data_IF_517831503018
#
_entry.id   IF_517831503018
#
_cell.length_a   1.000
_cell.length_b   1.000
_cell.length_c   1.000
_cell.angle_alpha   90.00
_cell.angle_beta   90.00
_cell.angle_gamma   90.00
#
_symmetry.space_group_name_H-M   'P 1'
#
loop_
_entity.id
_entity.type
_entity.pdbx_description
1 polymer ?
#
# COMPACT_ATOMS: atom_id res chain seq x y z
N UNK A 1 -6.14 14.67 -23.01
CA UNK A 1 -7.15 13.80 -22.10
C UNK A 1 -7.45 14.67 -21.10
N UNK A 2 -9.13 14.77 -20.63
CA UNK A 2 -9.72 15.48 -19.35
C UNK A 2 -9.12 15.44 -18.74
N UNK A 3 -9.01 15.92 -17.47
CA UNK A 3 -8.51 14.99 -15.94
C UNK A 3 -9.52 15.78 -14.93
N UNK A 4 -9.67 14.75 -14.02
CA UNK A 4 -10.93 15.71 -12.86
C UNK A 4 -9.65 15.39 -11.70
N UNK A 5 -9.98 16.71 -10.68
CA UNK A 5 -9.41 16.31 -9.46
C UNK A 5 -10.28 15.83 -8.51
N UNK A 6 -10.53 14.35 -8.23
CA UNK A 6 -11.40 13.49 -7.49
C UNK A 6 -10.27 12.60 -6.30
N UNK A 7 -10.96 12.73 -5.12
CA UNK A 7 -10.80 11.67 -4.01
C UNK A 7 -10.39 10.20 -4.31
N UNK A 8 -9.05 10.09 -3.33
CA UNK A 8 -8.65 8.62 -3.33
C UNK A 8 -9.54 7.78 -3.40
N UNK A 9 -10.32 7.89 -2.36
CA UNK A 9 -12.17 6.66 -2.17
C UNK A 9 -12.95 6.60 -3.48
N UNK A 10 -13.04 8.32 -4.06
CA UNK A 10 -13.78 8.66 -5.27
C UNK A 10 -12.84 7.56 -6.80
N UNK A 11 -11.61 7.58 -6.51
CA UNK A 11 -10.71 6.65 -7.54
C UNK A 11 -10.87 5.30 -7.43
N UNK A 12 -10.79 4.68 -5.88
CA UNK A 12 -11.34 3.35 -6.10
C UNK A 12 -12.62 2.49 -6.23
N UNK A 13 -13.76 3.83 -5.49
CA UNK A 13 -14.83 3.65 -6.58
C UNK A 13 -15.15 3.49 -8.16
N UNK A 14 -14.55 4.40 -8.48
CA UNK A 14 -14.07 4.46 -10.31
C UNK A 14 -13.38 3.02 -10.54
N UNK A 15 -12.67 2.58 -10.06
CA UNK A 15 -11.57 1.54 -10.51
C UNK A 15 -12.89 0.06 -10.19
N UNK A 16 -13.43 -0.13 -9.18
CA UNK A 16 -14.84 -1.12 -9.50
C UNK A 16 -15.91 -0.88 -10.45
N UNK A 17 -15.99 0.38 -10.27
CA UNK A 17 -17.27 0.95 -11.08
C UNK A 17 -17.19 0.13 -12.66
N UNK A 18 -16.09 0.44 -13.09
CA UNK A 18 -15.61 0.43 -14.65
C UNK A 18 -15.27 -1.16 -14.68
N UNK A 19 -14.55 -1.75 -13.78
CA UNK A 19 -14.06 -3.23 -14.02
C UNK A 19 -15.61 -4.07 -13.63
N UNK A 20 -16.42 -3.69 -13.45
CA UNK A 20 -17.63 -4.77 -13.00
C UNK A 20 -18.68 -4.23 -13.84
N UNK A 21 -18.40 -3.00 -14.47
CA UNK A 21 -19.24 -2.44 -16.42
C UNK A 21 -18.42 -3.65 -17.08
N UNK A 22 -16.77 -3.85 -17.01
CA UNK A 22 -16.31 -4.33 -18.47
C UNK A 22 -16.31 -5.94 -18.50
N UNK A 23 -16.47 -6.24 -16.87
CA UNK A 23 -16.14 -7.85 -16.70
C UNK A 23 -17.44 -8.32 -16.32
N UNK A 24 -18.57 -8.86 -16.20
CA UNK A 24 -19.18 -10.00 -15.65
C UNK A 24 -19.01 -10.58 -14.53
N UNK A 25 -17.74 -11.03 -14.40
CA UNK A 25 -17.13 -12.02 -13.28
C UNK A 25 -16.73 -11.20 -12.09
N UNK A 26 -16.42 -9.72 -12.55
CA UNK A 26 -16.12 -9.36 -11.10
C UNK A 26 -17.29 -8.95 -10.42
N UNK A 27 -16.92 -9.51 -8.84
CA UNK A 27 -18.50 -8.79 -8.00
C UNK A 27 -17.61 -8.70 -6.87
N UNK A 28 -18.16 -7.96 -6.06
CA UNK A 28 -18.04 -7.83 -4.39
C UNK A 28 -18.31 -8.39 -3.50
N UNK A 29 -17.62 -8.38 -2.30
CA UNK A 29 -18.03 -9.33 -1.35
C UNK A 29 -17.24 -8.74 0.04
N UNK A 30 -18.12 -9.24 1.11
CA UNK A 30 -17.24 -8.62 2.58
C UNK A 30 -18.24 -7.85 3.74
N UNK A 31 -18.08 -8.17 4.54
CA UNK A 31 -18.55 -7.38 6.00
C UNK A 31 -18.71 -6.19 5.87
N UNK A 32 -20.11 -5.53 5.35
CA UNK A 32 -20.32 -4.35 5.83
C UNK A 32 -20.61 -3.66 3.88
N UNK A 33 -20.14 -4.10 3.63
CA UNK A 33 -19.86 -3.98 1.77
C UNK A 33 -21.60 -3.59 1.08
N UNK A 34 -22.93 -3.70 2.05
CA UNK A 34 -24.21 -2.89 1.88
C UNK A 34 -24.21 -2.11 2.92
N UNK A 35 -23.62 -1.72 3.92
CA UNK A 35 -23.60 -0.89 4.91
C UNK A 35 -23.75 0.43 4.46
N UNK A 36 -24.68 1.77 5.34
CA UNK A 36 -25.08 3.02 5.01
C UNK A 36 -23.59 3.36 4.72
N UNK A 37 -22.36 3.20 5.40
CA UNK A 37 -21.07 3.97 5.31
C UNK A 37 -20.30 3.24 4.00
N UNK A 38 -20.69 1.94 3.34
CA UNK A 38 -20.14 1.71 1.92
C UNK A 38 -18.68 1.92 2.01
N UNK A 39 -18.17 1.08 3.34
CA UNK A 39 -16.72 1.14 3.37
C UNK A 39 -15.65 2.62 2.93
N UNK A 40 -16.23 3.20 3.89
CA UNK A 40 -15.86 4.70 4.17
C UNK A 40 -15.88 5.15 2.49
N UNK A 41 -16.83 5.23 1.81
CA UNK A 41 -17.82 6.03 0.48
C UNK A 41 -16.77 5.06 -0.95
N UNK A 42 -16.23 4.62 -0.15
CA UNK A 42 -15.21 3.73 -1.82
C UNK A 42 -15.90 2.37 -2.31
N UNK A 43 -17.04 2.16 -1.59
CA UNK A 43 -17.92 1.65 -3.17
C UNK A 43 -19.55 2.34 -3.10
N UNK A 44 -19.17 3.70 -2.89
CA UNK A 44 -20.44 4.19 -2.87
C UNK A 44 -21.57 4.35 -4.15
N UNK A 45 -22.85 3.36 -4.12
CA UNK A 45 -23.29 3.25 -5.16
C UNK A 45 -23.61 2.11 -5.98
N UNK A 46 -21.97 1.23 -5.80
CA UNK A 46 -22.31 0.04 -6.59
C UNK A 46 -23.17 -1.10 -6.50
N UNK A 47 -23.58 -1.17 -4.96
CA UNK A 47 -25.20 -1.95 -4.88
C UNK A 47 -25.97 -1.15 -5.26
N UNK A 48 -26.18 -0.08 -5.36
CA UNK A 48 -27.39 0.66 -6.77
C UNK A 48 -27.23 -0.07 -7.79
N UNK A 49 -25.93 0.14 -8.54
CA UNK A 49 -25.77 -0.09 -9.89
C UNK A 49 -26.11 -1.73 -9.97
N UNK A 50 -25.00 -2.80 -9.39
CA UNK A 50 -25.03 -4.16 -9.73
C UNK A 50 -26.09 -4.92 -8.85
N UNK A 51 -26.78 -4.38 -7.66
CA UNK A 51 -27.72 -5.37 -7.34
C UNK A 51 -26.92 -5.94 -6.60
N UNK A 52 -27.85 -7.04 -5.57
CA UNK A 52 -27.15 -8.00 -4.74
C UNK A 52 -26.79 -8.87 -5.06
N UNK A 53 -26.94 -9.63 -6.74
CA UNK A 53 -26.19 -10.74 -7.54
C UNK A 53 -24.96 -10.93 -7.35
N UNK A 54 -24.18 -8.96 -6.95
CA UNK A 54 -22.73 -8.89 -7.42
C UNK A 54 -22.06 -8.24 -6.68
N UNK A 55 -23.27 -7.88 -5.65
CA UNK A 55 -22.57 -7.11 -4.50
C UNK A 55 -23.37 -7.99 -3.21
N UNK A 56 -22.01 -8.89 -2.51
CA UNK A 56 -22.36 -9.59 -1.78
C UNK A 56 -22.36 -9.69 -0.07
N UNK A 57 -22.80 -9.05 0.80
CA UNK A 57 -23.45 -8.74 1.95
C UNK A 57 -22.45 -10.30 2.75
N UNK A 58 -21.01 -10.36 3.34
CA UNK A 58 -20.92 -11.45 4.61
C UNK A 58 -20.92 -11.54 5.66
N UNK A 59 -21.62 -12.89 6.60
CA UNK A 59 -21.33 -12.69 7.79
C UNK A 59 -19.80 -12.21 8.33
N UNK A 60 -19.71 -11.87 9.35
CA UNK A 60 -18.27 -12.19 10.36
C UNK A 60 -17.88 -13.17 10.24
N UNK A 61 -17.13 -14.10 9.08
CA UNK A 61 -16.61 -14.82 9.31
C UNK A 61 -15.35 -14.96 8.44
N UNK A 62 -13.96 -14.33 8.16
CA UNK A 62 -13.17 -13.95 7.87
C UNK A 62 -12.45 -15.36 6.73
N UNK A 63 -12.25 -16.16 7.56
CA UNK A 63 -12.09 -17.67 7.07
C UNK A 63 -12.61 -18.00 5.93
N UNK A 64 -14.11 -18.61 6.59
CA UNK A 64 -14.98 -19.38 5.62
C UNK A 64 -15.23 -18.35 4.64
N UNK A 65 -15.53 -16.62 4.32
CA UNK A 65 -16.05 -16.33 3.33
C UNK A 65 -14.42 -16.29 2.69
N UNK A 66 -13.35 -16.00 2.95
CA UNK A 66 -12.25 -15.99 2.20
C UNK A 66 -12.42 -17.09 1.23
N UNK A 67 -12.40 -18.05 2.03
CA UNK A 67 -12.53 -19.72 1.23
C UNK A 67 -13.50 -19.78 0.10
N UNK A 68 -14.43 -18.91 0.03
CA UNK A 68 -15.83 -19.30 -0.90
C UNK A 68 -15.34 -17.96 -2.12
N UNK A 69 -14.49 -16.68 -1.49
CA UNK A 69 -13.67 -16.25 -2.57
C UNK A 69 -13.04 -16.92 -3.52
N UNK A 70 -12.04 -17.86 -2.76
CA UNK A 70 -11.21 -18.76 -3.41
C UNK A 70 -12.01 -19.84 -4.35
N UNK A 71 -13.03 -20.35 -3.74
CA UNK A 71 -13.92 -20.94 -4.35
C UNK A 71 -14.10 -20.35 -5.67
N UNK A 72 -14.49 -19.33 -5.79
CA UNK A 72 -15.69 -18.29 -6.55
C UNK A 72 -14.59 -18.30 -8.00
N UNK A 73 -13.53 -17.87 -6.85
CA UNK A 73 -12.09 -17.61 -8.16
C UNK A 73 -11.96 -18.56 -9.06
N UNK A 74 -11.27 -19.57 -8.81
CA UNK A 74 -11.17 -21.30 -9.25
C UNK A 74 -12.36 -21.58 -9.93
N UNK A 75 -13.71 -21.52 -9.86
CA UNK A 75 -14.46 -21.38 -11.36
C UNK A 75 -14.52 -20.16 -11.93
N UNK A 76 -13.57 -19.33 -12.08
CA UNK A 76 -13.41 -18.16 -12.83
C UNK A 76 -13.87 -16.86 -13.10
N UNK A 77 -14.78 -16.88 -11.79
CA UNK A 77 -15.11 -15.34 -11.30
C UNK A 77 -14.06 -14.64 -10.68
N UNK A 78 -14.04 -13.26 -10.54
CA UNK A 78 -12.96 -11.91 -10.27
C UNK A 78 -13.51 -11.58 -9.03
N UNK A 79 -13.64 -12.42 -7.90
CA UNK A 79 -14.13 -11.59 -6.65
C UNK A 79 -12.91 -10.37 -5.79
N UNK A 80 -14.19 -9.45 -5.49
CA UNK A 80 -13.03 -8.43 -5.01
C UNK A 80 -13.13 -8.55 -3.51
N UNK A 81 -12.63 -8.96 -2.75
CA UNK A 81 -13.12 -9.55 -0.86
C UNK A 81 -12.63 -7.97 -0.40
N UNK A 82 -13.28 -7.76 0.55
CA UNK A 82 -13.21 -6.52 1.11
C UNK A 82 -12.95 -6.72 2.51
N UNK A 83 -11.95 -6.24 3.19
CA UNK A 83 -12.14 -6.32 4.98
C UNK A 83 -12.07 -4.95 5.26
N UNK A 84 -12.59 -4.43 6.35
CA UNK A 84 -12.95 -3.32 6.67
C UNK A 84 -11.43 -2.52 7.28
N UNK A 85 -10.66 -3.49 8.07
CA UNK A 85 -9.60 -3.18 8.30
C UNK A 85 -8.43 -4.55 8.00
N UNK A 86 -7.21 -4.25 7.58
CA UNK A 86 -6.00 -5.53 7.55
C UNK A 86 -5.87 -6.25 9.17
N UNK A 87 -6.49 -5.65 10.18
CA UNK A 87 -6.87 -6.50 11.09
C UNK A 87 -7.12 -7.57 11.28
N UNK A 88 -8.37 -7.78 10.45
CA UNK A 88 -9.02 -8.93 10.60
C UNK A 88 -8.57 -9.84 9.42
N UNK A 89 -7.91 -9.44 8.71
CA UNK A 89 -7.70 -10.26 7.54
C UNK A 89 -6.60 -11.37 8.42
N UNK A 90 -6.28 -11.21 9.56
CA UNK A 90 -5.25 -12.16 10.70
C UNK A 90 -6.21 -13.28 9.93
N UNK A 91 -7.57 -13.53 10.22
CA UNK A 91 -8.44 -14.71 10.84
C UNK A 91 -8.60 -15.11 9.19
N UNK A 92 -8.34 -14.48 8.06
CA UNK A 92 -8.32 -15.43 7.09
C UNK A 92 -7.09 -15.78 6.60
N UNK A 93 -5.60 -16.03 7.11
CA UNK A 93 -4.41 -16.23 6.67
C UNK A 93 -4.10 -17.55 6.44
N UNK A 94 -5.18 -18.44 6.83
CA UNK A 94 -5.21 -19.74 6.06
C UNK A 94 -5.27 -19.90 4.81
N UNK A 95 -6.26 -19.34 4.46
CA UNK A 95 -7.14 -19.41 3.39
C UNK A 95 -6.15 -18.71 2.25
N UNK A 96 -5.55 -17.27 3.18
CA UNK A 96 -4.64 -16.74 1.73
C UNK A 96 -3.39 -17.59 1.38
N UNK A 97 -2.63 -17.96 2.55
CA UNK A 97 -1.40 -18.38 2.68
C UNK A 97 -1.43 -19.78 1.90
N UNK A 98 -2.38 -20.89 2.76
CA UNK A 98 -1.99 -22.20 2.71
C UNK A 98 -2.84 -21.82 0.95
N UNK A 99 -3.89 -21.53 0.37
CA UNK A 99 -5.05 -21.86 -0.35
C UNK A 99 -4.48 -20.78 -2.01
N UNK A 100 -5.24 -19.90 -1.17
CA UNK A 100 -4.80 -18.77 -2.88
C UNK A 100 -3.56 -18.34 -3.55
N UNK A 101 -2.16 -18.35 -2.65
CA UNK A 101 -1.23 -17.95 -2.56
C UNK A 101 -0.36 -19.64 -3.17
N UNK A 102 -0.72 -20.54 -2.81
CA UNK A 102 -0.19 -22.09 -3.36
C UNK A 102 -0.82 -22.65 -4.47
N UNK A 103 -2.10 -22.51 -4.91
CA UNK A 103 -2.57 -23.55 -5.82
C UNK A 103 -2.41 -23.02 -7.42
N UNK A 104 -1.86 -21.99 -7.37
CA UNK A 104 -1.33 -21.70 -9.03
C UNK A 104 0.29 -23.14 -8.92
N UNK A 105 1.37 -22.66 -7.75
CA UNK A 105 2.25 -23.52 -8.24
C UNK A 105 1.98 -25.23 -7.94
N UNK A 106 1.19 -25.72 -6.80
CA UNK A 106 0.22 -27.02 -6.79
C UNK A 106 0.38 -27.59 -7.81
N UNK A 107 -0.64 -26.54 -8.76
CA UNK A 107 -1.54 -27.25 -10.29
C UNK A 107 -0.34 -26.68 -11.45
N UNK A 108 0.77 -27.18 -10.91
CA UNK A 108 1.89 -26.70 -12.05
C UNK A 108 1.14 -25.70 -13.24
N UNK A 109 1.01 -24.68 -12.52
CA UNK A 109 0.45 -23.33 -13.34
C UNK A 109 -0.91 -23.47 -13.81
N UNK A 110 -1.54 -24.29 -14.30
CA UNK A 110 -2.61 -24.74 -14.59
C UNK A 110 -4.25 -24.38 -14.08
N UNK A 111 -4.04 -23.97 -12.83
CA UNK A 111 -5.19 -23.40 -12.19
C UNK A 111 -4.69 -21.70 -12.04
N UNK A 112 -5.45 -20.90 -11.92
CA UNK A 112 -5.31 -19.53 -11.83
C UNK A 112 -6.33 -19.00 -10.26
N UNK A 113 -5.72 -18.36 -9.70
CA UNK A 113 -6.88 -17.48 -8.45
C UNK A 113 -6.65 -15.77 -8.46
N UNK A 114 -7.78 -15.98 -9.66
CA UNK A 114 -8.11 -14.24 -10.04
C UNK A 114 -8.92 -13.54 -9.18
N UNK A 115 -7.96 -13.34 -7.29
CA UNK A 115 -8.92 -12.71 -6.56
C UNK A 115 -8.55 -11.44 -6.02
N UNK A 116 -8.57 -10.41 -5.74
CA UNK A 116 -8.11 -8.97 -4.82
C UNK A 116 -8.67 -9.10 -3.56
N UNK A 117 -7.86 -9.14 -2.66
CA UNK A 117 -8.46 -9.01 -1.44
C UNK A 117 -7.57 -7.17 -1.31
N UNK A 118 -8.95 -6.34 -0.56
CA UNK A 118 -8.59 -5.33 -0.58
C UNK A 118 -8.53 -5.15 1.32
N UNK A 119 -7.80 -4.42 1.39
CA UNK A 119 -7.12 -4.01 2.69
C UNK A 119 -7.57 -3.01 3.59
N UNK A 120 -7.60 -2.04 4.59
CA UNK A 120 -7.48 -1.00 5.04
C UNK A 120 -6.83 -1.02 6.24
N UNK A 121 -5.28 -0.25 5.73
CA UNK A 121 -4.42 0.29 6.99
C UNK A 121 -4.10 1.85 7.50
N UNK A 122 -3.80 1.27 8.41
CA UNK A 122 -3.17 2.72 9.61
C UNK A 122 -4.19 3.32 10.13
N UNK A 123 -4.23 4.06 10.96
CA UNK A 123 -4.34 4.93 12.09
C UNK A 123 -6.03 5.74 10.93
N UNK A 124 -7.46 5.91 12.23
CA UNK A 124 -8.17 6.67 11.94
C UNK A 124 -9.04 7.55 13.12
N UNK A 125 -9.54 7.67 13.61
CA UNK A 125 -9.80 8.52 14.89
C UNK A 125 -9.99 7.66 15.87
N UNK A 126 -8.66 7.19 16.51
CA UNK A 126 -8.31 6.73 17.70
C UNK A 126 -9.01 5.41 17.85
N UNK A 127 -8.56 4.47 16.64
CA UNK A 127 -9.39 3.39 16.88
C UNK A 127 -8.60 2.23 17.65
N UNK A 128 -6.96 2.77 17.84
CA UNK A 128 -6.03 1.93 18.77
C UNK A 128 -5.40 0.51 18.19
N UNK A 129 -5.36 -0.45 19.02
CA UNK A 129 -4.21 -1.15 18.44
C UNK A 129 -4.64 -2.21 17.89
N UNK A 130 -6.20 -2.64 17.52
CA UNK A 130 -6.43 -3.78 16.76
C UNK A 130 -7.14 -3.62 15.54
N UNK A 131 -7.36 -2.04 15.34
CA UNK A 131 -8.15 -1.62 14.32
C UNK A 131 -6.86 -0.67 13.55
N UNK A 132 -5.50 -0.15 13.57
CA UNK A 132 -4.80 0.66 13.19
C UNK A 132 -3.30 0.18 12.44
N UNK A 133 -3.05 -0.93 12.78
CA UNK A 133 -2.19 -2.00 12.00
C UNK A 133 -1.75 -1.80 10.64
N UNK A 134 -0.63 -1.63 10.25
CA UNK A 134 -0.12 -2.00 8.93
C UNK A 134 0.63 -2.99 8.66
N UNK A 135 0.42 -4.33 8.33
CA UNK A 135 0.74 -5.42 8.41
C UNK A 135 1.36 -5.97 6.71
N UNK A 136 1.52 -4.96 6.11
CA UNK A 136 1.61 -5.39 4.98
C UNK A 136 3.13 -6.54 4.87
N UNK A 137 3.95 -6.23 5.71
CA UNK A 137 5.35 -7.40 5.27
C UNK A 137 4.60 -8.75 5.42
N UNK A 138 3.70 -8.89 6.05
CA UNK A 138 3.48 -10.49 6.43
C UNK A 138 2.64 -11.01 4.61
N UNK A 139 2.16 -10.25 4.49
CA UNK A 139 2.02 -10.56 2.91
C UNK A 139 3.01 -10.68 1.92
N UNK A 140 3.92 -9.57 2.03
CA UNK A 140 5.12 -9.91 0.97
C UNK A 140 6.33 -10.89 1.16
N UNK A 141 6.37 -11.48 2.60
CA UNK A 141 6.80 -12.63 2.95
C UNK A 141 6.34 -13.72 2.48
N UNK A 142 4.63 -13.85 1.23
CA UNK A 142 4.41 -14.97 1.13
C UNK A 142 4.80 -14.88 -0.55
N UNK A 143 5.39 -16.05 -0.75
CA UNK A 143 5.60 -16.89 -2.01
C UNK A 143 4.23 -16.39 -3.03
N UNK A 144 3.71 -16.03 -4.02
CA UNK A 144 2.70 -16.51 -4.61
C UNK A 144 1.42 -15.22 -4.72
N UNK A 145 1.90 -14.45 -3.45
CA UNK A 145 0.66 -13.99 -3.05
C UNK A 145 1.66 -12.19 -3.70
N UNK A 146 0.75 -11.26 -4.38
CA UNK A 146 1.20 -9.72 -4.89
C UNK A 146 0.77 -8.54 -4.00
N UNK A 147 1.40 -7.82 -3.31
CA UNK A 147 1.01 -6.91 -2.60
C UNK A 147 0.78 -5.23 -3.00
N UNK A 148 0.07 -4.82 -2.79
CA UNK A 148 -0.03 -3.04 -3.75
C UNK A 148 -0.92 -1.82 -2.28
N UNK A 149 0.00 -0.90 -2.85
CA UNK A 149 0.24 0.02 -1.81
C UNK A 149 0.13 1.52 -2.48
N UNK A 150 -0.76 2.09 -2.85
CA UNK A 150 -0.79 3.65 -3.96
C UNK A 150 -1.18 4.21 -2.71
N UNK A 151 0.02 5.47 -3.45
CA UNK A 151 0.17 6.36 -2.19
C UNK A 151 -1.04 7.77 -2.88
N UNK A 152 -1.64 8.04 -4.20
CA UNK A 152 -2.36 8.88 -4.73
C UNK A 152 -3.46 8.48 -5.36
N UNK A 153 -4.47 8.71 -5.68
CA UNK A 153 -5.55 8.96 -6.55
C UNK A 153 -5.84 7.92 -8.00
N UNK A 154 -4.35 8.43 -8.55
CA UNK A 154 -4.62 7.91 -10.03
C UNK A 154 -3.88 6.85 -9.98
N UNK A 155 -2.47 6.53 -8.93
CA UNK A 155 -2.23 4.95 -9.02
C UNK A 155 -3.44 4.35 -8.58
N UNK A 156 -3.90 4.67 -7.34
CA UNK A 156 -5.47 3.99 -6.54
C UNK A 156 -5.60 3.01 -8.15
N UNK A 157 -6.88 4.25 -8.65
CA UNK A 157 -7.58 3.80 -9.46
C UNK A 157 -6.65 2.40 -10.23
N UNK A 158 -5.36 2.96 -10.76
CA UNK A 158 -4.71 2.15 -12.42
C UNK A 158 -4.65 0.78 -11.74
N UNK A 159 -4.16 1.14 -10.28
CA UNK A 159 -3.30 -0.45 -9.69
C UNK A 159 -4.27 -1.02 -9.31
N UNK A 160 -5.42 -0.84 -8.66
CA UNK A 160 -6.87 -1.52 -8.20
C UNK A 160 -7.38 -2.30 -9.48
N UNK A 161 -7.35 -1.73 -10.70
CA UNK A 161 -7.83 -2.32 -12.09
C UNK A 161 -6.68 -3.36 -12.65
N UNK A 162 -5.50 -3.02 -12.35
CA UNK A 162 -4.36 -4.12 -12.78
C UNK A 162 -4.91 -5.57 -11.78
N UNK A 163 -4.87 -4.98 -10.30
CA UNK A 163 -5.30 -6.10 -9.47
C UNK A 163 -6.32 -7.00 -9.81
N UNK A 164 -7.68 -6.15 -9.79
CA UNK A 164 -8.78 -7.20 -10.35
C UNK A 164 -8.50 -7.81 -11.37
N UNK A 165 -7.80 -7.41 -12.50
CA UNK A 165 -7.18 -7.98 -13.61
C UNK A 165 -6.15 -9.19 -13.55
N UNK A 166 -5.65 -9.31 -12.46
CA UNK A 166 -4.48 -10.31 -12.15
C UNK A 166 -4.94 -11.57 -12.47
N UNK A 167 -4.48 -12.86 -12.59
CA UNK A 167 -4.82 -14.09 -13.06
C UNK A 167 -4.43 -14.61 -11.78
N UNK A 168 -3.62 -13.82 -10.72
CA UNK A 168 -3.07 -14.62 -9.04
C UNK A 168 -3.64 -13.52 -8.05
N UNK A 169 -3.54 -13.90 -6.84
CA UNK A 169 -4.18 -13.17 -5.56
C UNK A 169 -3.43 -11.61 -5.60
N UNK A 170 -4.04 -10.76 -5.31
CA UNK A 170 -3.53 -9.22 -5.11
C UNK A 170 -3.84 -8.97 -3.68
N UNK A 171 -3.15 -8.57 -2.67
CA UNK A 171 -3.51 -7.90 -1.62
C UNK A 171 -3.07 -6.78 -1.75
N UNK A 172 -4.69 -5.61 -1.93
CA UNK A 172 -4.65 -4.36 -1.83
C UNK A 172 -4.75 -3.47 -0.99
N UNK A 173 -3.46 -2.61 -0.52
CA UNK A 173 -3.76 -1.99 0.81
C UNK A 173 -3.95 -0.33 0.56
N UNK A 174 -4.72 -0.09 1.83
CA UNK A 174 -5.35 1.83 1.44
C UNK A 174 -5.35 2.14 2.86
N UNK A 175 -4.14 2.79 2.76
CA UNK A 175 -4.14 4.24 4.12
C UNK A 175 -5.15 4.70 3.66
N UNK A 176 -5.56 4.92 5.48
CA UNK A 176 -7.19 5.27 5.89
C UNK A 176 -6.98 6.93 5.66
N UNK A 177 -5.92 7.29 5.86
CA UNK A 177 -5.64 8.94 5.67
C UNK A 177 -5.82 9.41 4.33
N UNK A 178 -5.49 8.74 3.77
CA UNK A 178 -5.49 9.22 1.82
C UNK A 178 -6.45 9.20 1.25
N UNK A 179 -8.01 9.04 2.11
CA UNK A 179 -9.24 8.85 1.37
C UNK A 179 -9.50 9.78 0.81
N UNK A 180 -9.30 11.09 1.72
CA UNK A 180 -9.56 12.66 1.54
C UNK A 180 -9.08 12.58 0.19
N UNK A 181 -7.38 12.41 0.12
CA UNK A 181 -6.44 12.95 -0.96
C UNK A 181 -7.19 13.53 -1.91
N UNK A 182 -6.73 14.25 -3.26
CA UNK A 182 -7.54 15.04 -3.96
C UNK A 182 -5.99 14.92 -4.89
N UNK A 183 -6.67 13.87 -6.25
CA UNK A 183 -5.71 14.01 -7.29
C UNK A 183 -6.39 14.30 -8.62
N UNK A 184 -5.36 14.52 -9.76
CA UNK A 184 -5.97 14.45 -10.88
C UNK A 184 -5.96 12.92 -11.46
N UNK A 185 -6.95 12.56 -11.50
CA UNK A 185 -7.30 11.22 -12.82
C UNK A 185 -8.03 10.91 -14.17
N UNK A 186 -7.56 10.58 -14.92
CA UNK A 186 -8.34 10.57 -16.26
C UNK A 186 -10.22 9.77 -15.49
N UNK A 187 -11.18 10.23 -16.23
CA UNK A 187 -12.64 9.23 -16.64
C UNK A 187 -12.45 8.22 -17.44
N UNK A 188 -11.27 7.93 -17.97
CA UNK A 188 -11.06 6.82 -18.85
C UNK A 188 -10.43 5.75 -18.00
N UNK A 189 -10.70 4.62 -18.42
CA UNK A 189 -10.15 3.19 -17.89
C UNK A 189 -9.19 2.99 -18.56
N UNK A 190 -7.94 2.85 -17.20
CA UNK A 190 -6.71 2.76 -17.41
C UNK A 190 -5.60 1.72 -16.42
N UNK A 191 -5.02 0.68 -16.81
CA UNK A 191 -4.01 -0.09 -16.06
C UNK A 191 -2.63 0.00 -15.83
N UNK A 192 -2.45 0.04 -14.54
CA UNK A 192 -0.73 0.49 -14.35
C UNK A 192 -0.20 -0.91 -14.01
N UNK A 193 1.49 -1.12 -14.75
CA UNK A 193 1.69 -2.31 -14.40
C UNK A 193 1.90 -2.41 -12.77
N UNK A 194 1.85 -3.66 -12.35
CA UNK A 194 2.44 -4.33 -11.29
C UNK A 194 3.33 -4.39 -11.00
N UNK A 195 4.09 -3.95 -9.83
CA UNK A 195 5.80 -4.28 -9.80
C UNK A 195 6.51 -3.02 -10.56
N UNK A 196 6.02 -2.10 -10.86
CA UNK A 196 6.71 -0.95 -11.48
C UNK A 196 6.72 0.24 -9.75
N UNK A 197 7.41 1.04 -9.82
CA UNK A 197 7.52 2.31 -8.83
C UNK A 197 7.26 3.10 -9.53
N UNK A 198 7.58 4.51 -9.15
CA UNK A 198 7.57 5.56 -9.59
C UNK A 198 8.52 6.97 -9.03
N UNK A 199 9.52 7.44 -9.62
CA UNK A 199 9.78 8.79 -8.70
C UNK A 199 8.82 9.92 -9.17
N UNK A 200 8.75 10.35 -7.12
CA UNK A 200 7.81 11.27 -7.13
C UNK A 200 8.52 12.77 -7.43
N UNK A 201 9.58 12.74 -7.18
CA UNK A 201 10.52 14.08 -7.30
C UNK A 201 12.05 13.18 -7.80
N UNK A 202 12.61 13.85 -8.52
CA UNK A 202 13.92 13.89 -8.81
C UNK A 202 15.08 14.77 -7.56
N UNK A 203 16.12 14.01 -7.84
CA UNK A 203 17.10 14.98 -6.96
C UNK A 203 18.42 13.93 -6.52
N UNK A 204 19.35 14.34 -6.31
CA UNK A 204 20.56 14.02 -6.06
C UNK A 204 21.30 13.82 -4.53
N UNK A 205 20.87 14.16 -3.80
CA UNK A 205 21.82 14.10 -2.28
C UNK A 205 21.46 13.03 -1.41
N UNK A 206 19.94 12.31 -1.64
CA UNK A 206 19.22 11.32 -0.68
C UNK A 206 18.47 10.42 -1.10
N UNK A 207 17.89 9.68 -1.59
CA UNK A 207 16.90 8.74 -1.83
C UNK A 207 15.98 8.48 -0.63
N UNK A 208 15.03 8.57 -0.96
CA UNK A 208 13.92 8.43 0.15
C UNK A 208 12.68 7.46 -0.45
N UNK A 209 12.72 6.52 -0.28
CA UNK A 209 11.65 5.22 -0.17
C UNK A 209 10.80 5.13 0.17
N UNK A 210 9.98 5.78 -0.32
CA UNK A 210 8.60 6.28 1.43
C UNK A 210 7.47 5.37 0.59
N UNK A 211 6.63 4.91 1.36
CA UNK A 211 5.69 3.89 1.83
C UNK A 211 4.34 4.20 1.66
N UNK A 212 2.88 4.15 0.61
CA UNK A 212 2.29 4.99 0.98
C UNK A 212 1.33 6.19 1.44
N UNK A 213 1.35 6.37 2.69
CA UNK A 213 1.32 7.94 3.42
C UNK A 213 2.13 8.67 2.95
N UNK A 214 3.40 7.58 3.54
CA UNK A 214 4.96 8.70 3.84
C UNK A 214 5.30 9.44 2.84
N UNK A 215 4.73 8.61 1.39
CA UNK A 215 4.75 9.69 0.33
C UNK A 215 5.07 10.84 0.64
N UNK A 216 3.63 11.48 1.13
CA UNK A 216 2.87 12.73 1.09
C UNK A 216 4.27 13.06 2.44
N UNK A 217 4.26 12.73 3.46
CA UNK A 217 5.15 13.22 4.59
C UNK A 217 6.42 13.32 3.91
N UNK A 218 7.31 12.68 3.04
CA UNK A 218 8.80 12.66 2.10
C UNK A 218 8.52 13.74 1.10
N UNK A 219 7.09 14.18 0.68
CA UNK A 219 7.27 15.45 -0.02
C UNK A 219 7.64 16.52 0.39
N UNK A 220 6.74 16.70 1.87
CA UNK A 220 6.82 17.86 3.01
C UNK A 220 8.41 17.54 3.08
N UNK A 221 9.15 16.93 3.69
CA UNK A 221 10.22 16.36 4.01
C UNK A 221 11.41 17.41 3.02
N UNK A 222 11.05 16.81 1.66
CA UNK A 222 11.94 17.30 0.86
C UNK A 222 11.77 18.71 0.45
N UNK A 223 10.67 19.76 0.63
CA UNK A 223 10.78 21.00 0.30
C UNK A 223 11.55 21.56 2.10
N UNK A 224 11.31 21.23 2.74
CA UNK A 224 12.23 21.77 4.06
C UNK A 224 13.75 21.29 3.83
N UNK A 225 13.64 20.30 3.84
CA UNK A 225 15.60 20.02 3.27
C UNK A 225 16.01 20.96 2.48
N UNK A 226 15.35 20.98 1.01
CA UNK A 226 15.84 22.01 0.29
C UNK A 226 15.77 23.55 0.33
N UNK A 227 14.70 23.71 1.03
CA UNK A 227 14.41 25.28 2.03
C UNK A 227 15.99 25.70 2.89
N UNK A 228 16.09 24.56 3.48
CA UNK A 228 16.82 24.86 4.92
C UNK A 228 18.26 24.19 4.35
N UNK A 229 18.23 23.88 4.00
CA UNK A 229 19.76 23.16 4.12
C UNK A 229 20.43 23.11 2.72
N UNK A 230 19.61 23.41 1.95
CA UNK A 230 19.88 22.89 -0.06
C UNK A 230 19.64 21.42 -0.25
N UNK A 231 19.23 20.81 0.57
CA UNK A 231 19.58 18.73 0.27
C UNK A 231 18.77 19.05 -0.67
N UNK A 232 19.18 18.15 -1.93
CA UNK A 232 17.92 17.54 -2.53
C UNK A 232 17.33 16.34 -3.06
N UNK A 233 16.31 16.17 -2.34
CA UNK A 233 15.56 14.73 -1.96
C UNK A 233 15.21 13.99 -3.09
N UNK A 234 15.49 12.83 -3.45
CA UNK A 234 14.61 11.91 -5.16
C UNK A 234 13.64 11.15 -3.68
N UNK A 235 12.12 10.90 -4.46
CA UNK A 235 11.94 10.41 -3.81
C UNK A 235 11.29 9.43 -4.58
N UNK A 236 11.12 7.73 -3.98
CA UNK A 236 10.45 6.96 -4.71
C UNK A 236 9.33 6.47 -4.03
N UNK A 237 8.23 6.33 -4.89
CA UNK A 237 7.21 5.52 -4.59
C UNK A 237 7.05 4.01 -4.81
N UNK A 238 7.24 3.04 -4.34
CA UNK A 238 7.13 1.75 -4.84
C UNK A 238 5.72 1.14 -5.28
N UNK A 239 4.54 1.63 -4.90
CA UNK A 239 3.58 1.48 -5.10
C UNK A 239 3.32 -0.17 -5.29
N UNK A 240 4.11 -0.73 -5.49
CA UNK A 240 3.91 -2.40 -5.43
C UNK A 240 5.57 -2.55 -4.22
N UNK A 241 4.75 -3.56 -3.30
CA UNK A 241 5.87 -4.35 -2.20
C UNK A 241 6.25 -5.59 -2.67
N UNK A 242 5.41 -6.23 -3.47
CA UNK A 242 5.58 -7.32 -4.57
C UNK A 242 5.06 -7.40 -5.44
N UNK A 243 5.47 -7.75 -6.56
CA UNK A 243 6.88 -7.89 -6.77
C UNK A 243 7.16 -6.25 -6.31
N UNK A 244 8.54 -6.30 -6.11
CA UNK A 244 9.12 -4.74 -5.56
C UNK A 244 10.25 -4.33 -6.76
N UNK A 245 10.25 -2.96 -7.39
CA UNK A 245 10.53 -2.43 -8.39
C UNK A 245 12.60 -2.13 -7.99
N UNK A 246 13.43 -3.09 -7.63
CA UNK A 246 14.40 -3.06 -7.02
C UNK A 246 15.48 -2.59 -8.05
N UNK A 247 15.49 -2.50 -9.35
CA UNK A 247 15.89 -1.67 -10.04
C UNK A 247 16.09 -0.17 -10.25
N UNK A 248 14.73 -0.19 -9.82
CA UNK A 248 14.67 1.33 -9.62
C UNK A 248 15.01 2.28 -8.09
N UNK A 249 14.82 1.10 -7.58
CA UNK A 249 15.65 1.56 -6.11
C UNK A 249 17.16 1.71 -6.25
N UNK A 250 17.63 0.52 -6.41
CA UNK A 250 19.14 0.37 -6.82
C UNK A 250 20.01 1.72 -7.59
N UNK A 251 18.88 1.85 -8.56
CA UNK A 251 19.60 2.71 -9.55
C UNK A 251 19.39 4.15 -8.88
N UNK A 252 18.13 4.78 -7.96
CA UNK A 252 18.78 5.84 -7.34
C UNK A 252 19.62 6.00 -6.69
N UNK A 253 19.75 4.88 -5.41
CA UNK A 253 20.51 4.63 -4.32
C UNK A 253 22.27 5.15 -4.91
N UNK A 254 22.83 4.40 -5.62
CA UNK A 254 23.45 4.38 -7.27
C UNK A 254 23.68 6.04 -7.23
N UNK A 255 22.85 6.89 -7.39
CA UNK A 255 22.75 7.52 -8.04
C UNK A 255 22.99 9.07 -6.51
N UNK A 256 22.93 8.95 -5.54
CA UNK A 256 22.54 9.88 -4.59
C UNK A 256 23.68 9.57 -3.04
N UNK A 257 23.87 8.13 -3.35
CA UNK A 257 24.73 7.37 -2.39
C UNK A 257 24.13 7.31 -0.67
N UNK A 258 23.13 8.28 -0.74
CA UNK A 258 21.81 7.98 0.88
C UNK A 258 21.03 7.58 0.54
N UNK A 259 20.51 6.43 2.10
CA UNK A 259 19.16 6.03 1.64
C UNK A 259 18.16 6.12 2.85
N UNK A 260 16.63 6.77 3.06
CA UNK A 260 16.06 6.55 3.94
C UNK A 260 15.03 5.95 3.78
N UNK A 261 14.15 5.02 4.11
CA UNK A 261 13.36 4.06 4.11
C UNK A 261 12.28 4.47 5.12
N UNK A 262 11.25 4.83 4.34
CA UNK A 262 10.01 5.69 5.81
C UNK A 262 8.64 4.63 5.25
N UNK A 263 8.34 3.87 6.54
CA UNK A 263 6.71 3.29 6.27
C UNK A 263 5.99 3.60 7.41
N UNK A 264 5.03 3.53 7.74
CA UNK A 264 3.93 3.33 8.66
C UNK A 264 3.45 1.84 9.01
N UNK A 265 4.76 1.19 9.12
CA UNK A 265 4.76 -0.30 9.71
C UNK A 265 6.15 -0.17 10.91
N UNK A 266 6.20 -1.70 11.41
CA UNK A 266 7.21 -1.77 12.53
C UNK A 266 8.65 -1.82 11.93
N UNK A 267 9.72 -1.28 12.67
CA UNK A 267 11.21 -1.49 11.88
C UNK A 267 11.01 -2.57 11.38
N UNK A 268 11.26 -3.61 13.10
CA UNK A 268 11.67 -5.44 12.85
C UNK A 268 10.72 -6.13 12.05
N UNK A 269 11.21 -7.06 10.88
CA UNK A 269 10.81 -7.48 9.70
C UNK A 269 9.83 -6.62 8.62
N UNK A 270 10.05 -5.61 8.70
CA UNK A 270 9.01 -4.46 8.18
C UNK A 270 9.97 -4.57 6.40
N UNK A 271 9.33 -3.91 5.75
CA UNK A 271 9.85 -3.54 4.08
C UNK A 271 11.24 -2.00 4.25
N UNK A 272 11.48 -1.53 5.33
CA UNK A 272 12.75 -0.79 5.60
C UNK A 272 13.48 -2.01 5.97
N UNK A 273 13.28 -3.03 6.21
CA UNK A 273 14.56 -4.00 6.67
C UNK A 273 14.67 -4.71 5.34
N UNK A 274 13.86 -4.91 5.01
CA UNK A 274 14.02 -5.77 2.99
C UNK A 274 14.63 -4.70 1.78
N UNK A 275 13.91 -3.46 1.84
CA UNK A 275 15.07 -2.83 1.26
C UNK A 275 16.42 -2.13 1.90
N UNK A 276 16.37 -2.64 3.12
CA UNK A 276 17.82 -2.29 3.64
C UNK A 276 18.87 -3.79 3.10
N UNK A 277 18.33 -4.74 3.14
CA UNK A 277 18.89 -5.90 2.90
C UNK A 277 19.13 -6.03 1.48
N UNK A 278 18.85 -5.59 0.51
CA UNK A 278 18.26 -5.51 -0.88
C UNK A 278 19.53 -4.49 -1.36
N UNK A 279 19.70 -3.49 -0.43
CA UNK A 279 20.67 -2.13 -1.11
C UNK A 279 22.31 -2.80 -0.23
N UNK A 280 22.36 -3.64 0.69
CA UNK A 280 23.17 -4.29 1.26
C UNK A 280 23.72 -5.27 0.85
N UNK A 281 23.43 -5.52 0.10
CA UNK A 281 23.51 -6.94 -0.85
C UNK A 281 23.86 -6.43 -2.29
N UNK A 282 22.88 -5.65 -2.97
CA UNK A 282 23.51 -5.59 -4.61
C UNK A 282 24.08 -3.62 -4.46
N UNK A 283 23.70 -3.25 -3.43
CA UNK A 283 24.25 -1.48 -3.39
C UNK A 283 25.36 -1.54 -2.38
N UNK A 284 25.95 -1.65 -1.80
CA UNK A 284 26.33 -1.34 -0.39
C UNK A 284 27.71 -0.30 -1.04
N UNK A 285 28.29 -0.74 -2.00
CA UNK A 285 29.44 -0.09 -2.52
C UNK A 285 29.29 1.68 -3.23
N UNK A 286 27.90 1.68 -3.37
CA UNK A 286 27.44 2.83 -3.17
C UNK A 286 27.05 4.33 -2.46
N UNK A 287 26.75 3.45 -0.95
CA UNK A 287 26.60 3.62 0.28
C UNK A 287 27.87 4.46 0.94
N UNK A 288 27.08 5.70 0.79
CA UNK A 288 28.33 7.09 1.49
C UNK A 288 27.66 7.61 3.11
N UNK A 289 27.01 6.34 3.26
CA UNK A 289 26.46 7.00 5.47
C UNK A 289 25.57 5.41 5.28
N UNK A 290 25.17 5.18 6.61
CA UNK A 290 24.52 4.74 7.01
C UNK A 290 23.49 4.46 6.94
N UNK A 291 21.79 3.48 6.21
CA UNK A 291 20.71 3.34 6.11
C UNK A 291 19.98 3.97 6.92
N UNK A 292 19.01 4.71 6.55
CA UNK A 292 17.79 5.30 8.00
C UNK A 292 16.62 4.63 7.60
N UNK A 293 16.12 3.69 8.83
CA UNK A 293 14.70 3.01 8.63
C UNK A 293 13.64 3.99 9.53
N UNK A 294 12.61 4.46 9.00
CA UNK A 294 11.57 5.55 9.68
C UNK A 294 10.78 4.32 10.12
N UNK A 295 9.78 4.07 11.07
CA UNK A 295 8.46 2.93 11.20
C UNK A 295 8.55 3.66 12.54
N UNK A 296 7.53 2.87 12.93
CA UNK A 296 6.63 2.71 14.69
C UNK A 296 7.75 2.38 15.04
N UNK A 297 7.54 2.73 16.62
CA UNK A 297 7.84 2.72 17.85
C UNK A 297 7.42 0.52 17.82
N UNK A 298 8.25 0.02 18.73
CA UNK A 298 7.76 -1.66 18.85
C UNK A 298 6.93 -1.46 19.92
N UNK A 299 5.47 -1.07 19.79
CA UNK A 299 4.47 -0.69 20.69
C UNK A 299 3.14 -1.08 19.99
N UNK A 300 1.87 -1.60 20.39
CA UNK A 300 0.84 -1.35 19.58
C UNK A 300 0.44 0.19 19.60
N UNK A 301 -0.61 0.57 18.36
CA UNK A 301 -1.01 1.72 18.09
C UNK A 301 -1.51 2.47 19.42
N UNK A 302 -1.49 3.34 20.10
CA UNK A 302 -2.41 3.94 21.29
C UNK A 302 -3.48 4.26 20.42
N UNK A 303 -4.09 4.94 21.44
CA UNK A 303 -6.10 4.97 21.25
C UNK A 303 -6.22 6.80 21.35
N UNK A 304 -5.03 6.94 22.36
CA UNK A 304 -5.05 8.32 22.76
C UNK A 304 -4.42 9.21 21.95
N UNK A 305 -5.12 10.52 21.26
CA UNK A 305 -4.80 11.12 20.27
C UNK A 305 -3.49 12.04 20.15
N UNK A 306 -2.86 12.11 21.77
CA UNK A 306 -1.66 12.83 22.16
C UNK A 306 -0.85 11.85 22.12
N UNK A 307 -1.24 10.51 22.30
CA UNK A 307 -0.02 9.97 22.14
C UNK A 307 0.26 9.03 20.40
N UNK A 308 -1.12 9.14 19.89
CA UNK A 308 -1.08 8.41 18.33
C UNK A 308 -0.09 9.52 17.73
N UNK A 309 -0.04 11.25 17.96
CA UNK A 309 0.67 11.78 17.21
C UNK A 309 2.09 11.50 17.18
N UNK A 310 2.65 10.91 18.39
CA UNK A 310 4.20 10.90 18.82
C UNK A 310 4.40 9.52 18.41
N UNK A 311 3.53 8.58 18.10
CA UNK A 311 3.71 7.41 17.67
C UNK A 311 3.95 7.36 16.41
N UNK A 312 3.46 7.87 15.31
CA UNK A 312 3.54 7.77 13.91
C UNK A 312 4.52 8.95 12.98
N UNK A 313 5.30 8.14 12.76
CA UNK A 313 6.33 9.05 11.93
C UNK A 313 6.08 9.85 10.79
N UNK A 314 6.53 11.65 11.13
CA UNK A 314 5.73 12.19 10.02
C UNK A 314 6.95 13.13 9.27
N UNK A 315 7.11 14.13 8.42
CA UNK A 315 7.78 14.77 7.89
C UNK A 315 9.17 15.06 8.24
N UNK A 316 9.08 15.32 9.71
CA UNK A 316 10.07 16.03 10.55
C UNK A 316 11.30 14.28 10.78
N UNK A 317 10.64 13.26 11.29
CA UNK A 317 11.63 12.15 11.10
C UNK A 317 12.42 12.47 9.98
N UNK A 318 11.93 12.59 8.66
CA UNK A 318 12.61 12.44 7.44
C UNK A 318 13.43 13.60 7.18
N UNK A 319 13.32 14.93 7.81
CA UNK A 319 14.33 15.44 7.61
C UNK A 319 15.31 15.61 8.85
N UNK A 320 15.07 15.03 9.63
CA UNK A 320 16.53 14.86 10.98
C UNK A 320 17.47 13.89 10.17
N UNK A 321 16.45 13.00 9.74
CA UNK A 321 17.39 11.98 9.26
C UNK A 321 18.42 12.11 8.00
N UNK A 322 17.84 13.01 7.20
CA UNK A 322 18.57 13.24 6.03
C UNK A 322 19.58 14.58 6.51
N UNK A 323 19.45 15.28 7.56
CA UNK A 323 20.63 16.04 7.85
C UNK A 323 21.54 15.12 8.95
N UNK A 324 21.09 14.30 9.26
CA UNK A 324 21.81 13.12 9.70
C UNK A 324 23.09 11.91 8.70
N UNK A 325 22.06 12.52 7.67
CA UNK A 325 23.17 11.69 6.54
C UNK A 325 24.08 12.60 5.42
N UNK A 326 24.23 13.60 5.88
CA UNK A 326 24.71 14.69 4.82
C UNK A 326 25.25 15.14 5.79
N UNK A 327 25.49 15.87 7.24
CA UNK A 327 26.17 16.16 8.18
C UNK A 327 26.80 15.60 9.12
N UNK A 328 26.54 14.52 9.25
CA UNK A 328 26.38 13.42 10.77
C UNK A 328 26.11 13.90 12.01
N UNK A 329 26.41 12.88 12.73
CA UNK A 329 25.81 12.85 13.78
C UNK A 329 25.70 14.03 14.32
N UNK A 330 26.84 15.55 14.24
CA UNK A 330 26.50 16.53 15.19
C UNK A 330 24.94 17.53 15.30
N UNK A 331 24.21 16.94 14.60
CA UNK A 331 22.49 17.92 14.10
C UNK A 331 22.00 17.12 15.24
N UNK A 332 22.06 15.91 15.88
CA UNK A 332 21.26 15.40 16.93
C UNK A 332 21.16 16.63 18.23
N UNK A 333 20.77 18.37 17.95
CA UNK A 333 20.13 18.78 18.78
C UNK A 333 18.54 18.47 19.40
N UNK A 334 19.07 17.86 20.15
CA UNK A 334 17.78 18.18 21.40
C UNK A 334 15.98 18.66 20.79
N UNK A 335 15.43 17.82 20.93
CA UNK A 335 13.87 17.56 21.54
C UNK A 335 13.83 17.18 22.45
#
# INVERSE_FOLDING_TARGET
MSTRNITFREAIKEAIFQSMDRDKRVFLMGCGVTSPNQIFGSIEGVLKKFGKGRVLETPIAENGMTGVAIGAALTGMRPVMIHQRIDFILLAMDQIINHAAKWHYMFGGKTNVPLTIRGIIGRGWGQGAQHSQSLQALFVHIPGLKVVMPSNPYDAKGLLIASIKDENPVIFLEHRLLYEQRGRVPPEYYVLPLGKGRIVKQGKDITVVAISIMVEEAKKAALKLQKDDGIDVEIIDPRCLKPLDEKLILSSVKKTGRLIVADTAWKACGMGAEISALIAEFGYKSLRAPIKRIGLAAAPTPTSFALENVYYPTDGEIVQAGRELVYGKKFSKHF
#
